data_IF_812106796927
#
_entry.id   IF_812106796927
#
_cell.length_a   1.000
_cell.length_b   1.000
_cell.length_c   1.000
_cell.angle_alpha   90.00
_cell.angle_beta   90.00
_cell.angle_gamma   90.00
#
_symmetry.space_group_name_H-M   'P 1'
#
loop_
_entity.id
_entity.type
_entity.pdbx_description
1 polymer ?
#
# COMPACT_ATOMS: atom_id res chain seq x y z
N UNK A 1 -33.09 -9.65 -61.66
CA UNK A 1 -32.93 -7.89 -61.04
C UNK A 1 -34.54 -8.12 -60.33
N UNK A 2 -34.28 -7.56 -59.17
CA UNK A 2 -33.57 -6.82 -57.96
C UNK A 2 -34.15 -7.77 -56.59
N UNK A 3 -33.36 -7.92 -55.72
CA UNK A 3 -32.47 -7.74 -54.25
C UNK A 3 -34.06 -6.92 -53.61
N UNK A 4 -34.48 -8.44 -52.59
CA UNK A 4 -35.37 -7.75 -51.09
C UNK A 4 -34.29 -7.96 -50.54
N UNK A 5 -33.95 -6.42 -49.77
CA UNK A 5 -33.08 -5.97 -48.90
C UNK A 5 -33.87 -5.91 -47.27
N UNK A 6 -33.23 -7.03 -46.42
CA UNK A 6 -33.02 -7.18 -45.48
C UNK A 6 -31.89 -6.65 -44.08
N UNK A 7 -32.16 -5.34 -43.91
CA UNK A 7 -31.25 -4.89 -43.29
C UNK A 7 -31.58 -5.81 -41.47
N UNK A 8 -30.35 -6.08 -41.29
CA UNK A 8 -30.40 -6.84 -39.68
C UNK A 8 -29.28 -5.41 -39.66
N UNK A 9 -29.08 -4.90 -39.49
CA UNK A 9 -27.91 -4.22 -38.46
C UNK A 9 -28.41 -4.60 -36.93
N UNK A 10 -27.64 -5.92 -36.30
CA UNK A 10 -27.92 -5.68 -34.99
C UNK A 10 -26.21 -4.74 -34.14
N UNK A 11 -26.65 -3.51 -33.95
CA UNK A 11 -25.15 -3.44 -33.32
C UNK A 11 -25.41 -3.47 -31.55
N UNK A 12 -24.80 -4.89 -31.37
CA UNK A 12 -25.15 -5.41 -29.79
C UNK A 12 -23.33 -5.29 -29.74
N UNK A 13 -23.34 -3.90 -28.93
CA UNK A 13 -21.88 -3.90 -27.70
C UNK A 13 -21.78 -4.89 -27.31
N UNK A 14 -20.90 -5.55 -27.60
CA UNK A 14 -20.79 -6.68 -26.45
C UNK A 14 -20.49 -6.11 -25.02
N UNK A 15 -21.23 -6.27 -23.81
CA UNK A 15 -20.39 -5.87 -22.82
C UNK A 15 -19.38 -7.01 -22.23
N UNK A 16 -18.53 -6.78 -22.05
CA UNK A 16 -17.80 -8.11 -21.79
C UNK A 16 -17.78 -8.61 -20.23
N UNK A 17 -17.95 -9.47 -20.32
CA UNK A 17 -18.43 -10.83 -19.16
C UNK A 17 -17.77 -10.40 -17.85
N UNK A 18 -18.64 -9.98 -16.87
CA UNK A 18 -18.77 -9.95 -15.44
C UNK A 18 -17.07 -10.23 -14.94
N UNK A 19 -17.23 -11.60 -15.21
CA UNK A 19 -15.97 -12.42 -15.15
C UNK A 19 -14.29 -11.82 -15.22
N UNK A 20 -14.47 -11.89 -16.98
CA UNK A 20 -13.14 -11.06 -17.57
C UNK A 20 -12.80 -9.87 -17.24
N UNK A 21 -13.69 -8.81 -16.86
CA UNK A 21 -13.44 -7.69 -16.17
C UNK A 21 -12.92 -7.49 -14.86
N UNK A 22 -13.80 -8.44 -14.02
CA UNK A 22 -12.92 -8.63 -12.62
C UNK A 22 -11.59 -9.32 -12.49
N UNK A 23 -11.17 -10.10 -13.36
CA UNK A 23 -9.96 -11.03 -13.36
C UNK A 23 -9.27 -9.95 -14.03
N UNK A 24 -9.70 -8.99 -14.87
CA UNK A 24 -8.12 -7.64 -15.46
C UNK A 24 -8.36 -6.66 -13.99
N UNK A 25 -8.99 -6.30 -13.43
CA UNK A 25 -9.19 -5.35 -12.29
C UNK A 25 -9.09 -6.07 -11.47
N UNK A 26 -8.66 -7.18 -11.01
CA UNK A 26 -8.20 -7.87 -9.84
C UNK A 26 -6.42 -8.04 -10.42
N UNK A 27 -5.69 -8.41 -11.27
CA UNK A 27 -4.68 -8.20 -11.56
C UNK A 27 -4.07 -7.07 -11.47
N UNK A 28 -4.39 -5.89 -12.09
CA UNK A 28 -3.77 -4.84 -11.74
C UNK A 28 -4.03 -4.24 -10.46
N UNK A 29 -5.06 -4.11 -9.35
CA UNK A 29 -5.26 -4.05 -7.85
C UNK A 29 -4.03 -4.78 -7.80
N UNK A 30 -4.03 -5.86 -8.27
CA UNK A 30 -3.05 -6.96 -7.15
C UNK A 30 -1.62 -6.31 -7.59
N UNK A 31 -1.56 -6.07 -8.60
CA UNK A 31 0.09 -5.14 -8.80
C UNK A 31 0.52 -3.77 -8.32
N UNK A 32 -0.96 -2.93 -8.07
CA UNK A 32 -0.08 -2.00 -7.82
C UNK A 32 -0.70 -1.93 -6.01
N UNK A 33 -1.52 -2.23 -5.50
CA UNK A 33 -1.67 -2.84 -3.92
C UNK A 33 -0.47 -3.75 -3.60
N UNK A 34 -0.13 -4.78 -4.12
CA UNK A 34 0.63 -6.03 -3.59
C UNK A 34 2.30 -4.69 -3.63
N UNK A 35 2.28 -3.86 -4.80
CA UNK A 35 3.52 -3.74 -4.75
C UNK A 35 3.54 -2.42 -3.03
N UNK A 36 2.08 -2.03 -2.84
CA UNK A 36 2.13 -0.96 -1.43
C UNK A 36 2.50 -1.50 -0.21
N UNK A 37 1.66 -3.27 -0.49
CA UNK A 37 1.65 -3.90 0.81
C UNK A 37 3.44 -4.54 1.19
N UNK A 38 3.95 -4.63 -0.23
CA UNK A 38 5.45 -5.35 0.72
C UNK A 38 6.16 -4.27 0.99
N UNK A 39 6.08 -2.74 0.39
CA UNK A 39 6.73 -1.66 1.36
C UNK A 39 6.73 -1.91 3.03
N UNK A 40 5.30 -1.57 3.08
CA UNK A 40 4.46 -1.67 4.23
C UNK A 40 5.46 -3.15 5.14
N UNK A 41 5.16 -4.57 4.34
CA UNK A 41 5.65 -5.68 5.20
C UNK A 41 7.69 -5.59 4.90
N UNK A 42 8.00 -4.89 4.46
CA UNK A 42 9.18 -4.76 4.98
C UNK A 42 9.66 -3.79 5.60
N UNK A 43 9.19 -2.37 5.85
CA UNK A 43 9.37 -1.85 6.71
C UNK A 43 8.10 -2.28 8.35
N UNK A 44 7.83 -3.10 8.67
CA UNK A 44 6.98 -3.50 9.33
C UNK A 44 8.59 -4.90 10.01
N UNK A 45 8.93 -5.32 9.35
CA UNK A 45 9.65 -5.72 9.31
C UNK A 45 11.06 -5.56 10.14
N UNK A 46 11.82 -4.31 9.56
CA UNK A 46 12.30 -3.04 9.68
C UNK A 46 11.95 -2.62 11.51
N UNK A 47 11.49 -2.44 11.32
CA UNK A 47 10.51 -2.05 12.97
C UNK A 47 11.01 -3.52 13.85
N UNK A 48 10.60 -4.46 13.65
CA UNK A 48 10.82 -5.29 13.96
C UNK A 48 12.37 -6.33 14.52
N UNK A 49 13.03 -5.82 13.70
CA UNK A 49 14.42 -6.18 13.81
C UNK A 49 15.69 -5.46 13.93
N UNK A 50 15.29 -3.91 14.53
CA UNK A 50 15.89 -2.98 14.53
C UNK A 50 15.95 -2.67 16.18
N UNK A 51 16.81 -2.37 16.70
CA UNK A 51 16.84 -2.28 18.02
C UNK A 51 15.62 -0.85 18.05
N UNK A 52 14.87 -0.42 19.26
CA UNK A 52 13.91 0.54 19.66
C UNK A 52 14.89 1.76 20.16
N UNK A 53 16.12 1.35 20.94
CA UNK A 53 17.38 2.39 21.45
C UNK A 53 17.67 3.23 20.04
N UNK A 54 18.34 2.55 19.33
CA UNK A 54 19.11 2.49 18.33
C UNK A 54 18.12 3.39 17.43
N UNK A 55 16.39 4.08 17.52
CA UNK A 55 15.69 4.45 16.41
C UNK A 55 15.11 5.73 17.65
N UNK A 56 15.59 6.10 18.59
CA UNK A 56 15.25 6.41 19.60
C UNK A 56 15.84 7.80 19.46
N UNK A 57 14.86 9.15 19.23
CA UNK A 57 15.47 10.51 18.52
C UNK A 57 15.75 11.57 20.37
N UNK A 58 16.08 11.02 21.26
CA UNK A 58 15.85 11.32 22.68
C UNK A 58 17.02 10.89 23.37
N UNK A 59 18.27 10.10 22.88
CA UNK A 59 19.31 9.05 23.85
C UNK A 59 19.52 10.09 24.65
N UNK A 60 20.59 11.35 24.38
CA UNK A 60 20.69 12.21 25.37
C UNK A 60 19.48 13.19 25.81
N UNK A 61 18.50 13.38 25.36
CA UNK A 61 17.40 14.65 26.25
C UNK A 61 17.46 14.49 27.70
N UNK A 62 17.62 15.49 27.83
CA UNK A 62 16.92 15.46 29.67
C UNK A 62 16.17 16.39 29.48
N UNK A 63 15.26 16.74 31.06
CA UNK A 63 14.23 17.66 31.46
C UNK A 63 15.02 18.00 32.43
N UNK A 64 15.47 19.05 32.58
CA UNK A 64 15.86 20.27 34.02
C UNK A 64 14.59 20.45 34.42
N UNK A 65 14.67 20.00 35.78
CA UNK A 65 13.45 20.74 36.69
C UNK A 65 13.90 22.01 36.65
N UNK A 66 13.12 23.20 36.02
CA UNK A 66 13.63 24.53 36.45
C UNK A 66 13.38 25.00 37.76
N UNK A 67 14.56 25.48 38.56
CA UNK A 67 13.67 26.20 39.50
C UNK A 67 13.32 26.71 39.78
N UNK A 68 12.26 27.17 40.95
CA UNK A 68 11.22 28.35 41.21
C UNK A 68 11.55 29.57 40.87
N UNK A 69 11.56 30.53 40.22
CA UNK A 69 12.05 31.42 39.91
C UNK A 69 12.32 32.67 40.94
N UNK A 70 13.59 32.75 41.51
CA UNK A 70 14.06 33.75 42.61
C UNK A 70 13.65 35.05 41.95
N UNK A 71 13.18 35.35 40.99
CA UNK A 71 13.25 36.73 40.16
C UNK A 71 12.02 37.52 40.79
N UNK A 72 11.79 38.77 41.06
CA UNK A 72 10.94 39.66 41.81
C UNK A 72 9.97 39.59 40.31
N UNK A 73 8.83 39.36 40.78
CA UNK A 73 7.74 39.42 39.85
C UNK A 73 7.05 40.81 39.69
N UNK A 74 7.29 41.63 38.40
CA UNK A 74 6.01 43.05 38.52
C UNK A 74 5.00 42.51 38.49
N UNK A 75 4.33 43.58 38.46
CA UNK A 75 2.34 44.27 38.98
C UNK A 75 1.98 44.01 37.23
N UNK A 76 1.16 43.24 37.01
CA UNK A 76 0.82 42.48 35.60
C UNK A 76 -0.46 43.59 35.20
N UNK A 77 -1.48 44.32 35.94
CA UNK A 77 -2.06 45.12 35.69
C UNK A 77 -1.98 45.77 34.12
N UNK A 78 -0.94 46.64 34.23
CA UNK A 78 -0.59 47.26 32.58
C UNK A 78 -0.68 46.36 31.72
N UNK A 79 0.17 45.13 31.77
CA UNK A 79 0.15 43.78 30.74
C UNK A 79 -1.11 43.68 30.24
N UNK A 80 -2.26 43.28 31.89
CA UNK A 80 -3.73 43.12 31.29
C UNK A 80 -4.33 44.04 30.27
N UNK A 81 -4.36 45.07 30.97
CA UNK A 81 -5.12 46.14 30.44
C UNK A 81 -4.54 46.41 29.30
N UNK A 82 -3.45 46.36 28.72
CA UNK A 82 -2.56 46.70 27.12
C UNK A 82 -3.20 45.47 25.99
N UNK A 83 -3.40 44.13 26.82
CA UNK A 83 -3.74 43.27 25.69
C UNK A 83 -5.37 42.76 26.06
N UNK A 84 -6.27 43.60 26.56
CA UNK A 84 -7.05 43.45 27.19
C UNK A 84 -8.64 43.43 25.60
N UNK A 85 -7.94 43.92 24.88
CA UNK A 85 -9.25 44.04 23.29
C UNK A 85 -8.88 42.70 22.72
N UNK A 86 -7.75 42.09 22.78
CA UNK A 86 -6.99 40.78 22.38
C UNK A 86 -7.96 39.23 22.70
N UNK A 87 -8.96 39.86 24.05
CA UNK A 87 -9.66 38.66 24.47
C UNK A 87 -8.69 37.99 25.33
N UNK A 88 -8.48 38.53 26.58
CA UNK A 88 -7.45 37.46 26.92
C UNK A 88 -7.98 36.19 27.62
N UNK A 89 -7.27 35.26 27.70
CA UNK A 89 -7.73 33.66 27.89
C UNK A 89 -7.02 33.09 29.08
N UNK A 90 -5.71 33.26 29.37
CA UNK A 90 -4.93 33.01 30.42
C UNK A 90 -3.57 33.66 30.47
N UNK A 91 -2.99 33.57 31.38
CA UNK A 91 -1.94 34.23 32.23
C UNK A 91 -0.72 33.00 32.81
N UNK A 92 -0.27 32.40 32.00
CA UNK A 92 0.62 31.63 32.84
C UNK A 92 2.08 32.19 33.03
N UNK A 93 2.42 31.60 34.65
CA UNK A 93 3.82 31.56 34.92
C UNK A 93 4.59 30.94 34.53
N UNK A 94 5.64 30.89 33.82
CA UNK A 94 6.73 30.05 33.28
C UNK A 94 8.21 30.38 33.86
N UNK A 95 9.16 29.58 33.33
CA UNK A 95 10.75 30.09 33.46
C UNK A 95 11.25 29.96 31.84
N UNK A 96 12.46 30.59 31.74
CA UNK A 96 13.05 30.29 30.20
C UNK A 96 14.24 30.19 31.11
N UNK A 97 15.27 29.30 31.42
CA UNK A 97 16.39 29.14 32.05
C UNK A 97 15.98 29.37 33.50
N UNK A 98 16.75 30.14 34.44
CA UNK A 98 16.32 30.36 35.53
C UNK A 98 15.46 32.01 35.91
N UNK A 99 15.00 32.26 34.59
CA UNK A 99 14.35 33.87 34.50
C UNK A 99 12.54 33.18 34.17
N UNK A 100 11.74 34.14 34.73
CA UNK A 100 10.79 34.32 35.32
C UNK A 100 10.01 34.37 33.79
N UNK A 101 9.11 33.58 33.14
CA UNK A 101 8.81 34.64 32.19
C UNK A 101 6.82 34.50 32.03
N UNK A 102 6.26 35.75 31.33
CA UNK A 102 4.81 35.57 31.65
C UNK A 102 4.36 34.80 30.18
N UNK A 103 3.33 33.99 30.19
CA UNK A 103 2.61 33.72 29.28
C UNK A 103 1.12 34.10 28.72
N UNK A 104 1.09 35.10 28.19
CA UNK A 104 -0.34 35.31 28.10
C UNK A 104 -1.15 35.17 26.65
N UNK A 105 -1.53 34.58 27.20
CA UNK A 105 -2.48 33.52 26.00
C UNK A 105 -3.86 34.35 25.44
N UNK A 106 -4.36 34.84 24.41
CA UNK A 106 -5.15 35.56 23.73
C UNK A 106 -6.10 34.92 22.67
N UNK A 107 -7.67 35.57 22.55
CA UNK A 107 -7.92 34.72 21.21
C UNK A 107 -7.39 34.74 20.01
N UNK A 108 -6.12 35.95 19.80
CA UNK A 108 -5.46 36.02 18.46
C UNK A 108 -4.24 35.31 18.57
N UNK A 109 -3.33 34.86 19.52
CA UNK A 109 -1.98 34.50 20.16
C UNK A 109 -1.43 34.62 21.41
N UNK A 110 -0.68 33.98 21.58
CA UNK A 110 0.21 33.83 22.89
C UNK A 110 1.12 34.75 22.75
N UNK A 111 1.43 35.68 23.52
CA UNK A 111 3.03 36.37 24.02
C UNK A 111 3.36 36.11 25.04
N UNK A 112 4.85 36.40 25.12
CA UNK A 112 5.82 35.99 26.18
C UNK A 112 6.62 37.61 26.66
N UNK A 113 6.54 37.53 27.74
CA UNK A 113 7.24 38.48 28.54
C UNK A 113 8.08 38.57 29.65
N UNK A 114 9.25 38.87 29.93
CA UNK A 114 10.14 38.81 30.88
C UNK A 114 9.05 38.70 31.95
N UNK A 115 9.07 38.40 33.44
CA UNK A 115 8.33 38.71 34.50
C UNK A 115 8.36 39.38 35.31
N UNK A 116 9.63 40.07 35.60
CA UNK A 116 10.47 41.01 35.99
C UNK A 116 10.51 42.44 35.47
N UNK A 117 10.33 42.64 34.07
CA UNK A 117 10.77 44.41 33.40
C UNK A 117 9.43 44.22 32.21
N UNK A 118 8.44 43.33 32.49
CA UNK A 118 7.16 42.97 31.33
C UNK A 118 7.78 43.41 29.73
N UNK A 119 8.76 43.41 29.48
CA UNK A 119 9.23 43.52 28.08
C UNK A 119 9.06 42.28 27.44
N UNK A 120 8.61 42.51 25.78
CA UNK A 120 8.78 40.84 25.49
C UNK A 120 9.74 40.14 25.74
N UNK A 121 9.60 38.90 25.35
CA UNK A 121 10.47 38.09 25.60
C UNK A 121 11.74 37.89 24.50
N UNK A 122 13.20 38.22 24.38
CA UNK A 122 13.72 38.23 23.19
C UNK A 122 15.00 37.71 23.27
N UNK A 123 15.11 36.18 22.87
CA UNK A 123 16.21 35.47 23.24
C UNK A 123 17.56 36.03 22.50
N UNK A 124 18.81 36.12 23.12
CA UNK A 124 19.72 36.32 22.37
C UNK A 124 20.40 34.47 21.77
N UNK A 125 21.43 34.84 21.14
CA UNK A 125 22.18 33.53 20.53
C UNK A 125 22.60 32.47 21.44
N UNK A 126 23.41 33.00 22.74
CA UNK A 126 23.60 32.64 23.63
C UNK A 126 22.96 32.07 25.02
N UNK A 127 21.64 32.68 25.32
CA UNK A 127 20.72 32.27 25.88
C UNK A 127 20.10 31.19 24.91
N UNK A 128 20.03 31.04 23.86
CA UNK A 128 19.72 30.03 23.06
C UNK A 128 20.79 28.57 23.18
N UNK A 129 21.67 28.94 22.86
CA UNK A 129 22.54 27.84 23.45
C UNK A 129 22.77 26.92 25.14
N UNK A 130 22.44 28.40 25.84
CA UNK A 130 22.04 27.71 27.40
C UNK A 130 21.22 26.58 27.17
N UNK A 131 19.74 27.37 26.81
CA UNK A 131 18.28 26.12 26.40
C UNK A 131 18.81 25.06 25.99
N UNK A 132 19.57 25.38 24.90
CA UNK A 132 19.84 23.79 24.03
C UNK A 132 20.70 22.99 25.55
N UNK A 133 21.88 23.46 25.86
CA UNK A 133 22.93 22.69 27.03
C UNK A 133 22.03 22.53 27.92
N UNK A 134 21.60 23.34 28.51
CA UNK A 134 20.14 22.45 29.67
C UNK A 134 19.28 21.45 29.19
N UNK A 135 18.88 20.93 27.97
CA UNK A 135 18.52 20.06 27.69
C UNK A 135 18.89 18.63 27.03
N UNK A 136 20.40 18.57 26.89
CA UNK A 136 21.14 18.19 26.49
C UNK A 136 22.14 17.40 27.12
N UNK A 137 22.46 16.04 27.36
CA UNK A 137 23.51 15.47 28.21
C UNK A 137 24.89 14.54 27.43
N UNK A 138 24.45 14.78 25.95
CA UNK A 138 26.02 14.46 25.44
C UNK A 138 26.96 15.07 25.49
N UNK A 139 28.00 14.64 25.03
CA UNK A 139 29.28 15.05 24.96
C UNK A 139 29.80 15.84 23.59
N UNK A 140 28.96 16.15 22.93
CA UNK A 140 29.30 16.68 21.61
C UNK A 140 29.07 18.09 22.01
N UNK A 141 29.86 19.25 20.68
CA UNK A 141 29.98 20.64 21.40
C UNK A 141 28.52 21.15 20.47
N UNK A 142 27.77 21.89 20.68
CA UNK A 142 26.98 22.73 19.99
C UNK A 142 27.40 23.63 19.27
N UNK A 143 26.88 23.97 18.05
CA UNK A 143 26.82 25.23 16.58
C UNK A 143 26.69 26.19 17.32
N UNK A 144 26.41 27.32 16.69
CA UNK A 144 25.68 28.34 17.00
C UNK A 144 23.91 28.11 15.95
N UNK A 145 23.12 28.87 16.75
CA UNK A 145 21.50 28.56 16.39
C UNK A 145 21.58 29.25 14.85
N UNK A 146 21.31 28.29 14.22
CA UNK A 146 20.40 28.18 13.30
C UNK A 146 18.85 28.89 12.73
N UNK A 147 18.72 29.72 12.47
CA UNK A 147 17.16 30.24 12.75
C UNK A 147 16.77 29.58 11.33
N UNK A 148 15.77 28.45 10.80
CA UNK A 148 15.19 27.93 10.29
C UNK A 148 14.07 28.72 9.36
N UNK A 149 14.33 29.09 7.93
CA UNK A 149 13.47 29.90 7.25
C UNK A 149 12.51 29.02 6.44
N UNK A 150 12.54 27.77 6.43
CA UNK A 150 11.20 26.83 6.26
C UNK A 150 10.69 26.67 7.21
N UNK A 151 8.92 26.34 6.90
CA UNK A 151 8.22 25.60 7.38
C UNK A 151 8.89 24.43 8.56
N UNK A 152 8.50 24.11 9.05
CA UNK A 152 8.75 23.09 10.48
C UNK A 152 7.55 22.28 10.93
N UNK A 153 7.73 21.13 11.00
CA UNK A 153 6.47 20.34 11.58
C UNK A 153 6.27 20.56 12.66
N UNK A 154 6.85 21.90 13.85
CA UNK A 154 6.89 21.92 15.42
C UNK A 154 5.42 23.05 15.52
N UNK A 155 4.74 22.31 16.20
CA UNK A 155 4.25 23.57 17.27
C UNK A 155 4.96 24.86 17.83
N UNK A 156 5.26 25.68 16.79
CA UNK A 156 5.90 26.59 17.39
C UNK A 156 5.35 28.07 17.32
N UNK A 157 5.27 29.24 18.25
CA UNK A 157 5.01 30.24 18.33
C UNK A 157 6.06 31.62 17.50
N UNK A 158 6.97 30.87 17.53
CA UNK A 158 8.21 31.84 16.64
C UNK A 158 8.98 30.89 15.59
N UNK A 159 10.38 31.81 15.16
CA UNK A 159 10.83 31.44 14.82
C UNK A 159 11.59 29.94 14.98
N UNK A 160 12.15 29.01 14.61
CA UNK A 160 12.56 28.05 15.25
C UNK A 160 14.44 28.17 14.65
N UNK A 161 14.60 27.94 16.34
CA UNK A 161 16.35 27.86 16.30
C UNK A 161 16.86 26.02 15.94
N UNK A 162 17.24 26.27 15.30
CA UNK A 162 17.78 24.88 15.07
C UNK A 162 19.67 24.65 16.00
N UNK A 163 20.00 23.50 16.34
CA UNK A 163 21.48 23.87 17.14
C UNK A 163 21.52 22.36 16.48
N UNK A 164 23.37 22.31 16.26
CA UNK A 164 23.70 20.61 16.09
C UNK A 164 24.59 20.55 17.28
N UNK A 165 24.38 18.92 17.73
CA UNK A 165 25.71 18.61 18.73
C UNK A 165 26.56 17.85 17.64
N UNK A 166 27.86 18.00 17.63
CA UNK A 166 29.11 17.52 17.43
C UNK A 166 28.95 15.80 18.18
N UNK A 167 28.34 14.85 18.29
CA UNK A 167 28.18 13.44 18.72
C UNK A 167 28.27 12.61 17.32
N UNK A 168 28.21 11.53 18.01
CA UNK A 168 28.05 9.96 17.11
C UNK A 168 26.81 10.47 16.21
N UNK A 169 25.78 10.69 17.10
CA UNK A 169 24.19 10.69 16.59
C UNK A 169 23.92 11.74 15.42
N UNK A 170 24.65 12.89 15.46
CA UNK A 170 24.45 14.40 15.03
C UNK A 170 23.09 15.00 15.25
N UNK A 171 22.57 15.28 16.50
CA UNK A 171 21.74 15.04 17.53
C UNK A 171 21.52 16.84 17.06
N UNK A 172 20.11 16.81 16.33
CA UNK A 172 19.82 18.19 16.48
C UNK A 172 18.43 18.46 17.07
N UNK A 173 18.89 19.91 17.92
CA UNK A 173 18.06 20.62 18.85
C UNK A 173 17.25 21.69 18.37
N UNK A 174 15.86 21.41 18.54
CA UNK A 174 14.61 22.82 18.19
C UNK A 174 14.14 23.50 19.60
N UNK A 175 14.68 24.69 18.99
CA UNK A 175 14.29 25.88 20.15
C UNK A 175 13.18 26.87 19.46
N UNK A 176 11.99 27.17 20.19
CA UNK A 176 11.18 28.12 19.51
C UNK A 176 11.44 29.44 20.27
N UNK A 177 11.95 29.97 19.33
CA UNK A 177 12.58 31.80 19.97
C UNK A 177 11.79 32.45 20.49
N UNK A 178 10.41 32.35 20.14
CA UNK A 178 9.85 33.08 21.09
C UNK A 178 8.70 32.77 22.41
N UNK A 179 9.28 31.73 22.85
CA UNK A 179 9.30 31.09 23.91
C UNK A 179 10.25 30.88 24.86
N UNK A 180 11.11 30.22 24.29
CA UNK A 180 11.99 29.38 24.64
C UNK A 180 11.68 27.99 24.97
N UNK A 181 11.16 27.56 24.56
CA UNK A 181 10.88 25.96 25.01
C UNK A 181 11.67 25.20 23.54
N UNK A 182 12.01 23.83 24.27
CA UNK A 182 12.48 22.99 23.38
C UNK A 182 11.78 22.04 22.82
N UNK A 183 11.68 21.99 21.73
CA UNK A 183 10.27 21.65 20.85
C UNK A 183 10.64 20.43 20.33
N UNK A 184 11.78 19.90 20.18
CA UNK A 184 12.18 18.43 19.77
C UNK A 184 13.95 18.09 19.82
N UNK A 185 13.56 17.09 20.53
CA UNK A 185 15.32 16.44 19.53
C UNK A 185 15.26 15.30 18.71
N UNK A 186 16.28 15.75 17.43
CA UNK A 186 16.18 14.56 16.50
C UNK A 186 17.67 14.08 16.09
N UNK A 187 17.88 12.82 15.11
CA UNK A 187 19.10 12.86 14.86
C UNK A 187 19.17 11.69 14.02
N UNK A 188 20.12 11.15 13.01
CA UNK A 188 20.08 10.45 12.17
C UNK A 188 19.34 9.09 12.27
N UNK A 189 19.30 8.62 13.16
CA UNK A 189 18.54 7.68 13.84
C UNK A 189 16.92 7.74 13.87
N UNK A 190 16.28 8.71 14.51
CA UNK A 190 15.01 8.96 14.45
C UNK A 190 14.92 9.88 12.74
N UNK A 191 15.66 10.10 11.84
CA UNK A 191 15.73 10.36 10.45
C UNK A 191 14.96 8.80 9.74
N UNK A 192 15.81 8.21 10.23
CA UNK A 192 15.20 6.57 9.58
C UNK A 192 14.17 6.26 9.96
N UNK A 193 13.48 6.67 11.47
CA UNK A 193 12.26 6.28 12.15
C UNK A 193 11.35 6.57 11.15
N UNK A 194 11.25 7.78 10.92
CA UNK A 194 10.45 8.88 10.21
C UNK A 194 10.59 8.28 8.65
N UNK A 195 11.68 7.88 8.63
CA UNK A 195 11.11 7.22 6.93
C UNK A 195 10.70 6.04 6.86
N UNK A 196 10.92 5.46 7.82
CA UNK A 196 10.37 4.02 7.99
C UNK A 196 8.46 3.99 8.38
N UNK A 197 8.07 5.19 9.43
CA UNK A 197 6.86 5.49 9.19
C UNK A 197 6.40 5.85 8.08
N UNK A 198 6.98 7.32 7.38
CA UNK A 198 6.24 7.67 6.39
C UNK A 198 5.85 6.72 4.81
N UNK A 199 6.87 5.49 5.05
CA UNK A 199 6.78 4.19 4.05
C UNK A 199 5.73 3.47 4.40
N UNK A 200 5.44 2.80 5.39
CA UNK A 200 4.85 2.21 6.43
C UNK A 200 3.82 2.46 6.41
N UNK A 201 2.81 4.18 6.64
CA UNK A 201 1.74 4.43 6.52
C UNK A 201 1.42 5.36 5.64
N UNK A 202 1.98 5.35 4.55
CA UNK A 202 1.88 6.24 3.06
C UNK A 202 1.49 7.65 3.63
N UNK A 203 2.50 7.86 4.86
CA UNK A 203 2.00 9.69 5.61
C UNK A 203 3.72 10.40 4.36
N UNK A 204 3.87 10.58 3.05
CA UNK A 204 4.11 11.10 2.84
C UNK A 204 4.68 12.65 2.98
N UNK A 205 3.13 13.45 3.50
CA UNK A 205 3.14 15.18 3.61
C UNK A 205 2.47 14.95 5.03
N UNK A 206 3.84 14.59 6.50
CA UNK A 206 3.14 14.86 7.05
C UNK A 206 3.09 15.95 8.14
N UNK A 207 1.97 16.22 8.56
CA UNK A 207 1.38 17.72 9.32
C UNK A 207 2.28 17.46 10.25
N UNK A 208 1.79 18.15 11.90
CA UNK A 208 2.33 17.93 13.09
C UNK A 208 2.20 16.69 13.75
N UNK A 209 2.40 15.18 12.96
CA UNK A 209 2.33 14.17 13.62
C UNK A 209 1.91 12.97 12.18
N UNK A 210 1.60 12.06 12.48
CA UNK A 210 1.66 10.44 11.78
C UNK A 210 0.03 10.39 11.83
N UNK A 211 -0.29 10.95 10.80
CA UNK A 211 -1.77 10.88 9.67
C UNK A 211 -2.06 9.23 9.64
N UNK A 212 -3.29 8.91 10.21
CA UNK A 212 -3.78 7.39 9.25
C UNK A 212 -4.98 7.95 8.38
N UNK A 213 -5.43 8.89 8.11
CA UNK A 213 -6.98 8.97 7.80
C UNK A 213 -6.37 10.21 6.32
N UNK A 214 -5.82 10.27 5.81
CA UNK A 214 -5.56 10.94 3.99
C UNK A 214 -6.01 9.95 3.37
N UNK A 215 -6.21 10.89 2.13
CA UNK A 215 -6.78 10.45 0.86
C UNK A 215 -6.16 9.39 0.39
N UNK A 216 -4.75 9.32 0.21
CA UNK A 216 -4.28 8.36 -0.47
C UNK A 216 -4.21 6.93 0.45
N UNK A 217 -4.13 6.72 1.66
CA UNK A 217 -4.40 5.43 2.43
C UNK A 217 -6.11 5.15 2.25
N UNK A 218 -6.75 5.97 2.16
CA UNK A 218 -8.11 5.93 1.80
C UNK A 218 -8.54 4.87 0.48
N UNK A 219 -8.01 5.72 -0.86
CA UNK A 219 -7.92 5.08 -1.87
C UNK A 219 -7.17 3.77 -2.04
N UNK A 220 -5.82 3.37 -1.72
CA UNK A 220 -5.44 2.06 -1.26
C UNK A 220 -5.70 1.23 -0.50
N UNK A 221 -6.73 1.72 0.57
CA UNK A 221 -7.99 1.21 1.15
C UNK A 221 -9.16 0.17 0.18
N UNK A 222 -9.68 1.33 -0.43
CA UNK A 222 -10.74 1.05 -1.23
C UNK A 222 -10.16 -0.01 -2.63
N UNK A 223 -9.22 0.45 -2.82
CA UNK A 223 -8.42 -0.41 -4.07
C UNK A 223 -8.36 -2.22 -3.18
N UNK A 224 -8.00 -1.77 -2.12
CA UNK A 224 -7.37 -3.30 -1.27
C UNK A 224 -8.97 -3.99 -1.12
N UNK A 225 -9.95 -3.58 -0.59
CA UNK A 225 -11.14 -4.10 -0.41
C UNK A 225 -11.96 -4.28 -1.88
N UNK A 226 -11.56 -3.87 -3.00
CA UNK A 226 -12.14 -4.65 -4.37
C UNK A 226 -11.42 -5.74 -4.76
N UNK A 227 -9.84 -5.50 -4.32
CA UNK A 227 -9.20 -6.74 -4.72
C UNK A 227 -9.42 -8.00 -3.95
N UNK A 228 -9.62 -7.84 -2.58
CA UNK A 228 -10.48 -8.87 -1.90
C UNK A 228 -11.54 -9.45 -2.96
N UNK A 229 -12.56 -8.57 -2.54
CA UNK A 229 -14.09 -8.46 -3.58
C UNK A 229 -13.72 -9.36 -4.58
N UNK A 230 -13.12 -9.02 -5.36
CA UNK A 230 -12.53 -9.47 -6.87
C UNK A 230 -11.90 -10.60 -6.33
N UNK A 231 -11.18 -11.50 -6.20
CA UNK A 231 -10.84 -12.55 -5.32
C UNK A 231 -11.64 -13.47 -5.32
N UNK A 232 -12.26 -12.94 -4.22
CA UNK A 232 -13.40 -14.09 -4.11
C UNK A 232 -14.58 -14.11 -4.93
N UNK A 233 -14.83 -13.39 -5.79
CA UNK A 233 -15.60 -13.21 -6.98
C UNK A 233 -14.79 -14.49 -7.92
N UNK A 234 -13.77 -14.34 -8.32
CA UNK A 234 -12.85 -15.05 -9.27
C UNK A 234 -12.96 -16.66 -8.74
N UNK A 235 -12.54 -16.77 -7.20
CA UNK A 235 -12.22 -17.97 -6.60
C UNK A 235 -14.33 -18.59 -6.73
N UNK A 236 -14.84 -17.81 -6.32
CA UNK A 236 -16.37 -18.69 -6.48
C UNK A 236 -16.68 -18.72 -7.61
N UNK A 237 -16.30 -18.10 -8.81
CA UNK A 237 -16.76 -18.44 -10.45
C UNK A 237 -15.96 -19.97 -10.55
N UNK A 238 -15.19 -19.65 -9.98
CA UNK A 238 -13.71 -21.17 -10.50
C UNK A 238 -14.41 -22.10 -9.71
N UNK A 239 -14.32 -22.12 -9.10
CA UNK A 239 -15.54 -23.15 -8.28
C UNK A 239 -17.24 -23.73 -8.26
N UNK A 240 -17.77 -22.87 -9.11
CA UNK A 240 -18.95 -23.36 -9.49
C UNK A 240 -18.82 -23.93 -11.11
N UNK A 241 -17.36 -23.38 -11.59
CA UNK A 241 -16.84 -23.93 -13.09
C UNK A 241 -16.82 -25.44 -13.28
N UNK A 242 -16.51 -25.93 -11.46
CA UNK A 242 -15.32 -26.83 -11.30
C UNK A 242 -14.25 -26.92 -11.78
N UNK A 243 -13.72 -25.86 -11.39
CA UNK A 243 -12.04 -25.45 -12.00
C UNK A 243 -11.03 -25.34 -10.65
N UNK A 244 -11.96 -25.85 -9.97
CA UNK A 244 -11.63 -25.90 -8.11
C UNK A 244 -12.08 -26.82 -7.67
N UNK A 245 -11.31 -28.25 -7.47
CA UNK A 245 -11.45 -28.97 -6.05
C UNK A 245 -10.87 -29.08 -4.80
N UNK A 246 -11.58 -28.71 -3.85
CA UNK A 246 -11.22 -28.99 -2.43
C UNK A 246 -10.97 -30.60 -1.91
N UNK A 247 -9.47 -31.14 -1.80
CA UNK A 247 -8.90 -31.45 -1.66
C UNK A 247 -9.44 -32.59 -0.62
N UNK A 248 -10.42 -32.43 0.45
CA UNK A 248 -10.99 -33.22 1.44
C UNK A 248 -12.92 -33.36 0.51
N UNK A 249 -13.35 -32.51 -0.77
CA UNK A 249 -14.30 -32.47 -1.25
C UNK A 249 -14.20 -33.17 -2.73
N UNK A 250 -13.61 -34.53 -2.56
CA UNK A 250 -13.36 -35.45 -3.59
C UNK A 250 -14.30 -35.27 -4.46
N UNK A 251 -14.53 -35.00 -6.17
CA UNK A 251 -15.20 -34.98 -6.66
C UNK A 251 -15.56 -36.42 -7.56
N UNK A 252 -16.39 -37.15 -7.66
CA UNK A 252 -16.85 -38.32 -8.13
C UNK A 252 -15.52 -38.08 -9.47
N UNK A 253 -15.26 -38.89 -9.78
CA UNK A 253 -14.16 -39.35 -11.06
C UNK A 253 -14.73 -39.61 -12.43
N UNK A 254 -14.91 -38.75 -13.36
CA UNK A 254 -15.94 -39.73 -14.62
C UNK A 254 -15.36 -40.97 -14.83
N UNK A 255 -16.30 -41.55 -15.24
CA UNK A 255 -15.80 -43.29 -15.67
C UNK A 255 -16.03 -43.21 -16.54
N UNK A 256 -14.75 -43.82 -17.50
CA UNK A 256 -14.84 -43.89 -18.97
C UNK A 256 -13.45 -43.33 -19.31
N UNK A 257 -13.16 -43.29 -20.68
CA UNK A 257 -11.86 -43.04 -21.61
C UNK A 257 -12.02 -41.56 -22.33
N UNK A 258 -11.15 -41.35 -22.32
CA UNK A 258 -10.93 -39.84 -22.79
C UNK A 258 -10.28 -39.95 -24.19
N UNK A 259 -10.37 -40.19 -25.61
CA UNK A 259 -9.59 -40.33 -26.64
C UNK A 259 -9.12 -39.16 -27.02
N UNK A 260 -7.74 -38.83 -27.06
CA UNK A 260 -7.46 -38.12 -28.08
C UNK A 260 -6.59 -38.15 -29.42
N UNK A 261 -7.08 -37.42 -30.52
CA UNK A 261 -7.05 -37.67 -31.83
C UNK A 261 -5.89 -36.61 -32.12
N UNK A 262 -4.51 -36.91 -33.17
CA UNK A 262 -4.62 -35.63 -33.89
C UNK A 262 -5.31 -35.11 -35.03
N UNK A 263 -5.08 -34.16 -35.70
CA UNK A 263 -5.24 -33.17 -36.80
C UNK A 263 -6.11 -33.77 -37.94
N UNK A 264 -4.87 -35.41 -38.41
CA UNK A 264 -5.69 -35.96 -39.15
C UNK A 264 -6.08 -37.61 -38.81
N UNK A 265 -6.81 -37.45 -37.69
CA UNK A 265 -7.75 -38.32 -37.23
C UNK A 265 -6.98 -39.53 -37.01
N UNK A 266 -5.45 -39.61 -36.21
CA UNK A 266 -5.25 -40.56 -36.11
C UNK A 266 -4.95 -40.43 -34.70
N UNK A 267 -5.18 -41.65 -33.30
CA UNK A 267 -5.39 -41.74 -32.40
C UNK A 267 -3.73 -41.11 -31.54
N UNK A 268 -4.08 -40.23 -30.18
CA UNK A 268 -2.64 -40.03 -30.27
C UNK A 268 -2.44 -40.31 -28.57
N UNK A 269 -3.44 -40.45 -27.58
CA UNK A 269 -3.31 -40.54 -26.32
C UNK A 269 -4.93 -41.03 -25.86
N UNK A 270 -4.97 -42.09 -24.81
CA UNK A 270 -6.20 -42.51 -23.82
C UNK A 270 -6.01 -41.87 -22.40
N UNK A 271 -7.07 -40.94 -21.96
CA UNK A 271 -7.13 -41.04 -20.31
C UNK A 271 -7.88 -41.51 -19.70
N UNK A 272 -7.76 -42.46 -18.54
CA UNK A 272 -8.95 -42.81 -17.94
C UNK A 272 -9.10 -42.16 -16.80
N UNK A 273 -8.37 -41.52 -16.10
CA UNK A 273 -9.10 -40.97 -14.85
C UNK A 273 -8.69 -39.46 -14.71
N UNK A 274 -10.21 -39.04 -15.14
CA UNK A 274 -10.24 -38.15 -15.78
C UNK A 274 -11.07 -36.91 -14.25
N UNK A 275 -10.42 -35.90 -13.84
CA UNK A 275 -10.86 -35.16 -12.55
C UNK A 275 -10.68 -34.08 -12.87
N UNK A 276 -11.39 -32.97 -12.75
CA UNK A 276 -11.02 -31.40 -12.87
C UNK A 276 -11.19 -31.35 -14.68
N UNK A 277 -11.23 -30.10 -15.05
CA UNK A 277 -11.06 -30.00 -16.31
C UNK A 277 -10.46 -30.47 -17.27
N UNK A 278 -10.60 -30.57 -18.78
CA UNK A 278 -9.85 -30.89 -19.79
C UNK A 278 -8.41 -31.33 -19.66
N UNK A 279 -7.91 -29.50 -19.31
CA UNK A 279 -6.06 -29.34 -18.92
C UNK A 279 -5.85 -30.01 -18.40
N UNK A 280 -6.41 -30.01 -16.95
CA UNK A 280 -5.71 -30.93 -15.55
C UNK A 280 -6.07 -32.55 -15.77
N UNK A 281 -6.91 -32.75 -16.44
CA UNK A 281 -6.74 -34.05 -16.56
C UNK A 281 -5.85 -34.72 -18.04
N UNK A 282 -5.52 -34.18 -18.96
CA UNK A 282 -4.68 -34.41 -19.85
C UNK A 282 -3.39 -34.36 -19.30
N UNK A 283 -3.20 -32.88 -18.51
CA UNK A 283 -1.52 -32.56 -18.17
C UNK A 283 -1.40 -33.46 -17.30
N UNK A 284 -2.25 -34.01 -16.72
CA UNK A 284 -2.02 -35.24 -15.08
C UNK A 284 -0.83 -35.97 -15.09
N UNK A 285 0.28 -35.61 -13.86
CA UNK A 285 1.47 -36.77 -14.42
C UNK A 285 2.30 -35.74 -14.94
N UNK A 286 2.29 -35.03 -15.95
CA UNK A 286 3.24 -33.84 -16.94
C UNK A 286 2.39 -33.58 -17.83
N UNK A 287 2.92 -32.26 -18.22
CA UNK A 287 2.77 -31.31 -19.18
C UNK A 287 2.35 -31.69 -20.33
N UNK A 288 1.39 -31.43 -21.16
CA UNK A 288 1.22 -31.98 -22.64
C UNK A 288 0.37 -30.93 -23.30
N UNK A 289 -0.52 -30.14 -22.84
CA UNK A 289 -1.09 -29.04 -23.55
C UNK A 289 -0.37 -28.34 -22.21
N UNK A 290 0.31 -27.32 -23.00
CA UNK A 290 1.30 -25.85 -22.60
C UNK A 290 0.19 -24.38 -22.53
N UNK A 291 0.26 -24.08 -21.25
CA UNK A 291 -0.63 -22.56 -20.93
C UNK A 291 0.69 -21.49 -20.59
N UNK A 292 -0.02 -20.95 -21.02
CA UNK A 292 0.81 -19.36 -19.76
C UNK A 292 -0.11 -18.70 -18.86
N UNK A 293 -1.44 -18.90 -18.76
CA UNK A 293 -2.34 -18.63 -17.48
C UNK A 293 -2.70 -19.68 -16.81
N UNK A 294 -1.73 -20.86 -16.72
CA UNK A 294 -2.10 -22.28 -15.63
C UNK A 294 -3.34 -22.18 -15.71
N UNK A 295 -4.44 -22.60 -16.92
CA UNK A 295 -5.71 -22.88 -16.48
C UNK A 295 -6.92 -21.63 -16.64
N UNK A 296 -6.37 -20.84 -16.38
CA UNK A 296 -7.71 -19.40 -16.33
C UNK A 296 -8.31 -19.09 -17.34
N UNK A 297 -8.02 -19.48 -18.76
CA UNK A 297 -8.88 -19.06 -19.84
C UNK A 297 -8.34 -17.58 -20.47
N UNK A 298 -7.17 -17.31 -20.50
CA UNK A 298 -6.82 -15.83 -20.67
C UNK A 298 -5.60 -15.97 -21.96
N UNK A 299 -5.09 -17.12 -22.16
CA UNK A 299 -4.64 -17.29 -23.17
C UNK A 299 -4.36 -17.92 -24.21
N UNK A 300 -5.37 -18.22 -24.37
CA UNK A 300 -5.78 -19.32 -25.68
C UNK A 300 -5.36 -20.19 -26.05
N UNK A 301 -4.07 -20.56 -25.60
CA UNK A 301 -3.53 -21.92 -25.54
C UNK A 301 -3.63 -23.16 -25.87
N UNK A 302 -5.06 -22.96 -25.15
CA UNK A 302 -5.11 -25.22 -24.82
C UNK A 302 -6.57 -24.99 -25.94
N UNK A 303 -6.76 -25.08 -26.67
CA UNK A 303 -7.78 -25.40 -27.43
C UNK A 303 -7.57 -26.62 -27.71
N UNK A 304 -8.96 -26.93 -27.97
CA UNK A 304 -9.06 -28.75 -27.95
C UNK A 304 -10.53 -28.66 -29.17
N UNK A 305 -10.63 -29.08 -29.95
CA UNK A 305 -11.86 -29.87 -30.86
C UNK A 305 -12.10 -30.97 -30.03
N UNK A 306 -13.51 -30.34 -30.01
CA UNK A 306 -14.68 -32.02 -29.60
C UNK A 306 -14.97 -32.44 -30.95
N UNK A 307 -14.99 -33.47 -31.03
CA UNK A 307 -15.24 -34.73 -32.25
C UNK A 307 -16.61 -34.28 -32.27
N UNK A 308 -17.38 -35.12 -30.86
CA UNK A 308 -18.80 -35.23 -30.70
C UNK A 308 -19.53 -34.00 -29.66
N UNK A 309 -20.52 -33.37 -29.56
CA UNK A 309 -20.78 -33.00 -28.94
C UNK A 309 -20.66 -31.88 -28.25
N UNK A 310 -19.70 -30.94 -28.49
CA UNK A 310 -19.16 -29.81 -27.98
C UNK A 310 -19.67 -29.58 -27.01
N UNK A 311 -19.25 -29.11 -25.95
CA UNK A 311 -19.90 -28.12 -24.70
C UNK A 311 -20.54 -27.27 -25.26
N UNK A 312 -21.41 -26.26 -24.39
CA UNK A 312 -21.40 -24.44 -25.33
C UNK A 312 -20.63 -24.10 -24.63
N UNK A 313 -19.91 -22.46 -25.67
CA UNK A 313 -19.06 -21.95 -25.12
C UNK A 313 -19.08 -21.29 -24.33
N UNK A 314 -18.21 -21.05 -23.40
CA UNK A 314 -18.52 -19.82 -21.84
C UNK A 314 -17.89 -18.71 -22.66
N UNK A 315 -17.99 -17.46 -21.54
CA UNK A 315 -17.14 -16.51 -21.74
C UNK A 315 -15.69 -16.27 -22.18
N UNK A 316 -15.07 -17.14 -21.65
CA UNK A 316 -13.57 -17.33 -21.82
C UNK A 316 -13.32 -18.02 -23.54
N UNK A 317 -13.92 -18.50 -23.96
CA UNK A 317 -14.03 -19.57 -25.52
C UNK A 317 -14.70 -18.24 -26.09
N UNK A 318 -15.66 -17.44 -26.08
CA UNK A 318 -15.73 -16.11 -26.58
C UNK A 318 -14.70 -14.96 -26.84
N UNK A 319 -14.08 -14.74 -25.95
CA UNK A 319 -13.43 -14.18 -25.36
C UNK A 319 -12.05 -14.45 -26.86
N UNK A 320 -11.54 -15.81 -26.45
CA UNK A 320 -10.21 -15.80 -26.96
C UNK A 320 -9.85 -16.86 -28.42
N UNK A 321 -11.47 -17.57 -28.70
CA UNK A 321 -11.87 -18.29 -30.04
C UNK A 321 -13.05 -17.66 -30.90
N UNK A 322 -12.71 -17.80 -32.29
CA UNK A 322 -13.31 -17.02 -33.32
C UNK A 322 -14.75 -17.70 -33.71
N UNK A 323 -15.19 -17.08 -34.10
CA UNK A 323 -16.37 -17.66 -34.40
C UNK A 323 -16.31 -18.88 -35.09
N UNK A 324 -15.71 -18.94 -36.08
CA UNK A 324 -15.29 -20.58 -36.75
C UNK A 324 -14.28 -21.44 -36.26
N UNK A 325 -13.95 -20.78 -35.09
CA UNK A 325 -13.55 -21.85 -34.00
C UNK A 325 -14.46 -22.74 -33.61
N UNK A 326 -14.94 -21.88 -33.04
CA UNK A 326 -16.36 -22.23 -31.93
C UNK A 326 -17.08 -22.82 -32.46
N UNK A 327 -17.86 -22.71 -33.91
CA UNK A 327 -18.37 -23.63 -35.33
C UNK A 327 -17.94 -24.87 -35.22
N UNK A 328 -16.77 -25.01 -35.30
CA UNK A 328 -15.80 -26.15 -35.31
C UNK A 328 -15.89 -26.67 -34.03
N UNK A 329 -16.37 -26.65 -33.24
CA UNK A 329 -16.28 -27.33 -31.66
C UNK A 329 -15.18 -26.86 -31.26
N UNK A 330 -14.56 -25.90 -31.17
CA UNK A 330 -13.43 -25.74 -30.37
C UNK A 330 -13.67 -25.13 -28.99
N UNK A 331 -12.84 -25.04 -28.17
CA UNK A 331 -12.71 -24.72 -26.81
C UNK A 331 -11.49 -25.00 -26.59
N UNK A 332 -11.54 -23.96 -24.69
CA UNK A 332 -10.77 -24.00 -23.97
C UNK A 332 -10.84 -24.97 -23.18
N UNK A 333 -9.29 -26.11 -23.05
CA UNK A 333 -9.68 -27.17 -22.34
C UNK A 333 -9.74 -27.17 -20.89
N UNK A 334 -8.75 -25.70 -20.60
CA UNK A 334 -8.73 -25.14 -19.02
C UNK A 334 -10.42 -24.91 -18.48
N UNK A 335 -11.16 -24.48 -19.19
CA UNK A 335 -12.42 -23.82 -19.13
C UNK A 335 -13.64 -24.88 -18.80
N UNK A 336 -13.52 -26.35 -19.14
CA UNK A 336 -14.52 -27.33 -19.44
C UNK A 336 -14.40 -28.46 -18.35
N UNK A 337 -15.32 -28.61 -17.79
CA UNK A 337 -14.80 -30.39 -16.79
C UNK A 337 -14.81 -31.26 -17.81
N UNK A 338 -13.85 -32.23 -17.16
CA UNK A 338 -13.60 -33.38 -17.95
C UNK A 338 -14.44 -34.56 -18.22
N UNK A 339 -14.74 -35.14 -19.19
CA UNK A 339 -15.69 -36.08 -19.46
C UNK A 339 -15.45 -36.91 -20.64
N UNK A 340 -15.66 -38.38 -20.44
CA UNK A 340 -15.53 -39.87 -21.58
C UNK A 340 -16.20 -38.82 -23.29
N UNK A 341 -14.94 -38.93 -24.33
CA UNK A 341 -15.59 -38.72 -25.40
C UNK A 341 -14.32 -38.97 -26.00
N UNK A 342 -14.30 -37.75 -27.56
CA UNK A 342 -13.53 -37.92 -28.16
C UNK A 342 -12.72 -36.40 -28.58
N UNK A 343 -11.44 -35.93 -28.37
CA UNK A 343 -11.13 -35.29 -28.70
C UNK A 343 -10.08 -34.45 -29.49
N UNK A 344 -9.56 -33.70 -30.73
CA UNK A 344 -8.38 -33.50 -31.51
C UNK A 344 -7.74 -32.33 -31.11
N UNK A 345 -6.45 -32.27 -31.33
CA UNK A 345 -5.63 -31.57 -31.47
C UNK A 345 -5.82 -30.28 -32.44
N UNK A 346 -5.74 -29.09 -32.36
CA UNK A 346 -6.28 -28.07 -32.59
C UNK A 346 -4.44 -27.39 -33.45
N UNK A 347 -3.60 -27.67 -33.46
CA UNK A 347 -2.42 -26.87 -33.46
C UNK A 347 -1.64 -27.69 -33.79
N UNK A 348 -0.68 -27.17 -34.47
CA UNK A 348 0.82 -28.01 -35.00
C UNK A 348 1.97 -27.81 -33.95
N UNK A 349 1.69 -26.99 -33.32
CA UNK A 349 2.53 -26.44 -32.06
C UNK A 349 1.84 -27.70 -30.93
N UNK A 350 0.79 -27.72 -30.90
CA UNK A 350 0.64 -29.19 -30.05
C UNK A 350 0.59 -29.87 -30.18
N UNK A 351 1.01 -30.39 -31.36
CA UNK A 351 1.61 -32.08 -32.14
C UNK A 351 2.95 -31.82 -31.39
N UNK A 352 3.75 -30.89 -31.96
CA UNK A 352 5.18 -31.14 -31.82
C UNK A 352 5.61 -30.71 -30.43
N UNK A 353 4.67 -30.59 -29.83
CA UNK A 353 5.04 -30.33 -28.23
C UNK A 353 4.59 -31.57 -27.80
N UNK A 354 4.22 -32.44 -28.57
CA UNK A 354 3.37 -33.91 -27.68
C UNK A 354 4.35 -34.97 -27.65
N UNK A 355 4.84 -35.16 -26.13
CA UNK A 355 5.89 -36.12 -25.76
C UNK A 355 6.09 -36.96 -27.24
N UNK A 356 7.91 -37.40 -27.55
CA UNK A 356 7.86 -38.26 -28.75
C UNK A 356 8.25 -39.63 -28.38
N UNK A 357 7.44 -39.74 -27.14
CA UNK A 357 7.76 -41.36 -26.05
C UNK A 357 6.56 -42.17 -26.57
N UNK A 358 5.55 -41.34 -26.93
CA UNK A 358 4.31 -41.26 -27.26
C UNK A 358 3.40 -41.25 -28.38
N UNK A 359 3.97 -41.38 -29.47
CA UNK A 359 4.00 -41.43 -31.22
C UNK A 359 3.61 -42.37 -31.43
#
# INVERSE_FOLDING_TARGET
MSFSTLSHTSTAGSKLPISLLLQTLHKWLGLIVGLQLLIWVVTGLAFNLIDERFLDANPYRTTHKTASPATALAPTENLLQQYQAEGIIELKLTSVLERAVYALATTQQTRWFWADSLKPLSLNDAEIVAIAKQSYSGSGELSAPQILTRETPFDASGPVAMLTAADEVGTRIYIDTASGAVLAHQNRQSDLKDLLFMLHFMDYAPDNGIGFNHLLVQVVSIAALFLGLSGIYILGHKFHQGQLSLPFLRRTTAIGKLELFTQDAQPLAEFTDLNGTYLESINRGRERLRTQCGGGGRCGLCKLRFVEQPPSPNDYDLDKLTATELAQGIRLSCQHEAHPGKLELVTKAQHRYWPQSER
#
